data_IF_847402599151
#
_entry.id   IF_847402599151
#
_cell.length_a   1.000
_cell.length_b   1.000
_cell.length_c   1.000
_cell.angle_alpha   90.00
_cell.angle_beta   90.00
_cell.angle_gamma   90.00
#
_symmetry.space_group_name_H-M   'P 1'
#
loop_
_entity.id
_entity.type
_entity.pdbx_description
1 polymer ?
#
# COMPACT_ATOMS: atom_id res chain seq x y z
N UNK A 1 -3.40 -3.23 8.71
CA UNK A 1 -3.44 -1.77 8.81
C UNK A 1 -3.92 -0.99 9.88
N UNK A 2 -3.89 -0.21 10.51
CA UNK A 2 -4.27 1.31 11.48
C UNK A 2 -4.25 1.98 10.87
N UNK A 3 -5.98 2.85 11.11
CA UNK A 3 -6.04 3.84 11.26
C UNK A 3 -5.82 5.31 12.39
N UNK A 4 -5.91 6.48 11.90
CA UNK A 4 -5.75 7.67 13.11
C UNK A 4 -6.58 7.98 14.33
N UNK A 5 -7.56 6.58 14.34
CA UNK A 5 -8.30 6.55 15.54
C UNK A 5 -7.71 4.81 16.60
N UNK A 6 -6.94 4.39 16.20
CA UNK A 6 -6.08 2.97 16.46
C UNK A 6 -6.79 1.85 15.93
N UNK A 7 -7.77 1.95 14.94
CA UNK A 7 -8.62 0.86 14.78
C UNK A 7 -7.43 0.15 13.76
N UNK A 8 -7.57 -1.47 14.29
CA UNK A 8 -6.62 -2.07 13.29
C UNK A 8 -7.66 -3.39 12.55
N UNK A 9 -6.96 -3.17 11.07
CA UNK A 9 -7.64 -3.87 9.72
C UNK A 9 -6.79 -5.04 9.53
N UNK A 10 -7.70 -5.86 9.59
CA UNK A 10 -7.17 -7.71 9.14
C UNK A 10 -7.34 -7.37 7.07
N UNK A 11 -7.01 -8.84 6.82
CA UNK A 11 -7.38 -8.63 5.65
C UNK A 11 -8.98 -8.93 5.14
N UNK A 12 -10.09 -8.79 4.16
CA UNK A 12 -11.03 -8.46 3.80
C UNK A 12 -11.86 -7.59 5.13
N UNK A 13 -11.29 -6.83 6.01
CA UNK A 13 -11.96 -5.92 6.84
C UNK A 13 -12.69 -4.71 5.94
N UNK A 14 -13.37 -4.04 7.16
CA UNK A 14 -14.40 -3.33 6.25
C UNK A 14 -13.63 -1.88 6.93
N UNK A 15 -14.12 -0.76 5.89
CA UNK A 15 -13.83 1.16 6.76
C UNK A 15 -15.28 1.20 6.18
N UNK A 16 -15.62 1.18 7.80
CA UNK A 16 -17.27 1.92 7.47
C UNK A 16 -17.28 3.67 7.75
N UNK A 17 -18.40 4.37 7.20
CA UNK A 17 -18.31 5.92 7.71
C UNK A 17 -19.43 5.74 8.70
N UNK A 18 -20.16 4.91 8.65
CA UNK A 18 -21.39 5.00 9.74
C UNK A 18 -21.10 5.04 11.33
N UNK A 19 -21.94 6.16 11.67
CA UNK A 19 -21.11 6.07 13.31
C UNK A 19 -20.92 4.91 13.91
N UNK A 20 -21.66 3.90 13.89
CA UNK A 20 -21.39 2.90 14.39
C UNK A 20 -20.59 1.75 13.94
N UNK A 21 -20.23 2.06 13.22
CA UNK A 21 -19.04 1.41 12.37
C UNK A 21 -17.58 1.31 12.63
N UNK A 22 -16.72 0.99 12.40
CA UNK A 22 -15.33 0.83 12.36
C UNK A 22 -14.54 1.55 10.84
N UNK A 23 -14.55 2.46 11.27
CA UNK A 23 -13.93 3.76 11.82
C UNK A 23 -15.40 4.79 12.02
N UNK A 24 -16.21 4.46 11.71
CA UNK A 24 -17.69 5.53 11.42
C UNK A 24 -17.07 6.91 11.36
N UNK A 25 -16.49 6.85 10.38
CA UNK A 25 -15.94 8.49 9.66
C UNK A 25 -15.29 8.91 8.29
N UNK A 26 -16.24 9.54 7.41
CA UNK A 26 -15.82 10.21 6.02
C UNK A 26 -14.28 10.46 5.67
N UNK A 27 -13.85 10.55 6.39
CA UNK A 27 -12.26 11.17 6.32
C UNK A 27 -11.37 10.21 7.07
N UNK A 28 -10.64 9.17 6.72
CA UNK A 28 -9.37 8.55 7.51
C UNK A 28 -8.02 8.59 7.00
N UNK A 29 -7.48 8.40 8.02
CA UNK A 29 -5.91 8.49 7.52
C UNK A 29 -5.58 7.15 7.76
N UNK A 30 -5.14 6.17 7.13
CA UNK A 30 -4.32 4.70 7.33
C UNK A 30 -3.28 4.84 7.34
N UNK A 31 -2.40 4.18 8.51
CA UNK A 31 -1.02 3.46 8.08
C UNK A 31 -0.70 2.59 8.33
N UNK A 32 0.07 2.21 6.70
CA UNK A 32 0.70 0.81 6.24
C UNK A 32 1.41 0.60 7.16
N UNK A 33 1.89 -0.72 8.47
CA UNK A 33 3.48 -1.33 8.03
C UNK A 33 3.53 -1.98 7.92
N UNK A 34 4.95 -2.17 6.90
CA UNK A 34 5.47 -3.50 6.77
C UNK A 34 6.50 -4.07 8.18
N UNK A 35 6.46 -5.00 8.34
CA UNK A 35 8.07 -5.58 9.48
C UNK A 35 8.49 -7.16 8.17
N UNK A 36 10.12 -6.76 8.79
CA UNK A 36 10.30 -8.15 8.51
C UNK A 36 11.00 -8.98 9.45
N UNK A 37 10.35 -9.91 9.60
CA UNK A 37 10.32 -10.95 10.55
C UNK A 37 11.28 -11.36 10.95
N UNK A 38 12.20 -11.78 9.60
CA UNK A 38 13.44 -12.30 10.31
C UNK A 38 14.89 -11.64 10.25
N UNK A 39 15.76 -11.67 11.91
CA UNK A 39 17.03 -10.86 11.40
C UNK A 39 17.81 -11.30 10.39
N UNK A 40 18.38 -9.97 10.42
CA UNK A 40 19.84 -9.87 9.01
C UNK A 40 19.30 -10.27 7.53
N UNK A 41 18.20 -10.28 7.30
CA UNK A 41 17.35 -10.13 6.19
C UNK A 41 16.41 -9.14 5.74
N UNK A 42 16.34 -8.63 4.12
CA UNK A 42 15.96 -7.87 3.99
C UNK A 42 15.33 -7.53 2.29
N UNK A 43 15.15 -6.17 1.75
CA UNK A 43 15.59 -5.85 0.35
C UNK A 43 16.35 -4.76 -0.06
N UNK A 44 17.03 -5.27 -1.26
CA UNK A 44 17.93 -4.79 -1.75
C UNK A 44 17.64 -3.90 -3.16
N UNK A 45 17.93 -2.25 -3.49
CA UNK A 45 17.42 -2.63 -4.74
C UNK A 45 18.79 -2.80 -5.40
N UNK A 46 18.11 -2.74 -7.26
CA UNK A 46 19.23 -3.44 -8.26
C UNK A 46 18.61 -2.91 -9.58
N UNK A 47 19.43 -2.54 -10.25
CA UNK A 47 18.92 -2.36 -11.69
C UNK A 47 19.46 -3.61 -12.53
N UNK A 48 17.89 -3.47 -13.61
CA UNK A 48 17.71 -4.57 -14.90
C UNK A 48 18.39 -3.55 -15.82
N UNK A 49 19.31 -3.97 -16.35
CA UNK A 49 19.91 -3.47 -18.03
C UNK A 49 18.66 -3.96 -18.77
N UNK A 50 17.95 -5.32 -19.06
CA UNK A 50 17.34 -5.57 -20.14
C UNK A 50 16.25 -4.76 -20.17
N UNK A 51 15.58 -4.53 -19.01
CA UNK A 51 14.39 -3.93 -19.04
C UNK A 51 14.03 -2.33 -18.42
N UNK A 52 15.44 -2.10 -18.67
CA UNK A 52 15.81 -0.39 -17.78
C UNK A 52 14.92 0.04 -16.54
N UNK A 53 14.84 -1.20 -16.04
CA UNK A 53 13.90 -0.63 -14.74
C UNK A 53 15.03 -0.90 -13.41
N UNK A 54 14.61 0.75 -12.30
CA UNK A 54 15.13 0.51 -10.90
C UNK A 54 14.11 -0.41 -9.82
N UNK A 55 15.04 -1.55 -9.82
CA UNK A 55 14.19 -2.53 -8.85
C UNK A 55 13.88 -1.87 -7.22
N UNK A 56 12.69 -1.43 -7.10
CA UNK A 56 12.54 -0.85 -5.55
C UNK A 56 11.27 -1.41 -5.56
N UNK A 57 11.20 -1.05 -4.17
CA UNK A 57 10.34 -1.67 -3.11
C UNK A 57 9.37 -0.66 -3.72
N UNK A 58 7.91 -1.06 -3.41
CA UNK A 58 7.00 0.15 -3.51
C UNK A 58 5.68 -0.55 -2.53
N UNK A 59 5.38 0.40 -2.11
CA UNK A 59 3.51 0.31 -1.60
C UNK A 59 2.31 0.52 -2.88
N UNK A 60 1.77 0.00 -3.05
CA UNK A 60 0.80 -0.38 -4.21
C UNK A 60 -0.81 0.13 -3.59
N UNK A 61 -1.47 0.97 -3.69
CA UNK A 61 -2.58 1.04 -3.62
C UNK A 61 -3.60 1.24 -4.90
N UNK A 62 -4.57 0.26 -5.08
CA UNK A 62 -5.62 0.54 -6.06
C UNK A 62 -7.11 0.09 -5.26
N UNK A 63 -8.17 1.45 -5.78
CA UNK A 63 -9.45 1.08 -5.08
C UNK A 63 -10.20 1.15 -6.86
N UNK A 64 -11.15 0.01 -6.84
CA UNK A 64 -12.13 -0.33 -7.70
C UNK A 64 -13.14 -0.63 -7.27
N UNK A 65 -13.84 -1.35 -8.28
CA UNK A 65 -15.62 -1.57 -7.49
C UNK A 65 -16.77 -0.65 -8.19
N UNK A 66 -17.79 -0.61 -7.62
CA UNK A 66 -19.12 0.41 -7.85
C UNK A 66 -18.61 1.80 -7.13
N UNK A 67 -18.73 2.89 -7.58
CA UNK A 67 -18.66 4.42 -7.16
C UNK A 67 -17.54 4.42 -6.52
N UNK A 68 -16.35 3.69 -7.05
CA UNK A 68 -15.03 3.85 -6.46
C UNK A 68 -14.41 5.43 -7.24
N UNK A 69 -15.02 5.90 -7.98
CA UNK A 69 -14.78 7.44 -8.58
C UNK A 69 -14.92 8.40 -7.71
N UNK A 70 -16.45 7.68 -6.32
CA UNK A 70 -16.17 9.13 -5.43
C UNK A 70 -15.13 9.26 -4.22
N UNK A 71 -14.09 8.00 -4.39
CA UNK A 71 -13.25 7.82 -3.17
C UNK A 71 -11.89 8.48 -4.30
N UNK A 72 -11.48 9.59 -2.69
CA UNK A 72 -10.79 10.39 -3.13
C UNK A 72 -9.21 9.83 -2.24
N UNK A 73 -8.34 9.34 -2.31
CA UNK A 73 -6.97 8.78 -1.90
C UNK A 73 -5.95 10.17 -2.06
N UNK A 74 -5.33 10.34 -1.39
CA UNK A 74 -4.10 11.48 -0.62
C UNK A 74 -3.15 11.53 0.04
N UNK A 75 -2.05 11.78 -0.49
CA UNK A 75 -0.80 11.19 0.26
C UNK A 75 0.43 10.38 -0.89
N UNK A 76 -0.14 9.91 -2.07
CA UNK A 76 1.12 9.37 -2.63
C UNK A 76 1.66 9.83 -3.46
N UNK A 77 3.19 9.62 -3.79
CA UNK A 77 3.84 10.51 -5.34
C UNK A 77 3.01 10.75 -6.81
N UNK A 78 2.98 9.27 -6.62
CA UNK A 78 2.35 8.80 -7.98
C UNK A 78 0.90 8.36 -7.81
N UNK A 79 0.02 8.81 -8.93
CA UNK A 79 -1.31 8.16 -8.85
C UNK A 79 -1.70 8.11 -10.47
N UNK A 80 -3.17 7.10 -10.31
CA UNK A 80 -3.63 7.82 -11.85
C UNK A 80 -4.69 6.31 -12.39
N UNK A 81 -5.58 6.61 -12.91
CA UNK A 81 -6.54 5.62 -13.87
C UNK A 81 -5.83 4.35 -14.60
N UNK A 82 -5.92 3.72 -14.33
CA UNK A 82 -5.76 2.42 -15.39
C UNK A 82 -6.65 0.87 -15.22
N UNK A 83 -7.31 0.83 -16.35
CA UNK A 83 -8.61 -0.16 -16.53
C UNK A 83 -9.60 0.55 -15.63
N UNK A 84 -10.19 -0.26 -15.06
CA UNK A 84 -11.46 -0.38 -14.29
C UNK A 84 -10.83 0.36 -12.62
N UNK A 85 -9.92 0.87 -12.41
CA UNK A 85 -9.33 0.84 -11.62
C UNK A 85 -8.55 1.94 -10.88
N UNK A 86 -8.37 3.06 -10.07
CA UNK A 86 -7.25 4.40 -9.87
C UNK A 86 -6.53 3.16 -8.85
N UNK A 87 -5.13 3.51 -9.27
CA UNK A 87 -3.63 2.90 -8.55
C UNK A 87 -3.03 3.74 -8.13
N UNK A 88 -2.66 3.57 -6.84
CA UNK A 88 -1.56 4.68 -6.08
C UNK A 88 -0.40 3.90 -5.92
N UNK A 89 0.99 4.73 -6.07
CA UNK A 89 2.42 4.43 -5.89
C UNK A 89 2.88 5.15 -4.81
N UNK A 90 4.00 4.09 -3.98
CA UNK A 90 5.00 4.81 -3.07
C UNK A 90 6.35 4.56 -2.98
N UNK A 91 7.38 4.29 -3.25
CA UNK A 91 8.37 4.21 -3.25
C UNK A 91 8.81 4.39 -1.50
N UNK A 92 8.88 2.38 -1.18
CA UNK A 92 9.88 2.66 0.55
C UNK A 92 11.37 2.61 0.53
N UNK A 93 11.98 2.68 1.32
CA UNK A 93 13.34 2.66 1.96
C UNK A 93 13.68 1.39 2.04
N UNK A 94 14.14 1.20 1.50
CA UNK A 94 14.81 -0.14 1.22
C UNK A 94 15.46 -0.81 2.92
N UNK A 95 16.23 0.52 4.06
CA UNK A 95 17.10 0.56 4.97
C UNK A 95 15.93 0.17 5.85
N UNK A 96 14.55 0.55 5.58
CA UNK A 96 13.17 0.20 6.28
C UNK A 96 12.72 -1.36 6.51
N UNK A 97 12.78 -1.70 5.07
CA UNK A 97 12.23 -3.37 4.65
C UNK A 97 13.48 -4.24 5.09
N UNK A 98 14.64 -4.03 5.78
CA UNK A 98 15.63 -4.72 6.07
C UNK A 98 15.86 -4.86 7.57
N UNK A 99 15.99 -5.75 8.31
CA UNK A 99 16.23 -5.92 9.24
C UNK A 99 17.16 -6.38 10.10
N UNK A 100 18.71 -5.92 10.75
CA UNK A 100 19.90 -6.09 10.65
C UNK A 100 20.33 -6.05 12.44
N UNK A 101 20.90 -6.83 13.00
CA UNK A 101 21.29 -7.43 14.20
C UNK A 101 22.71 -7.29 14.82
N UNK A 102 23.14 -6.84 15.94
CA UNK A 102 24.65 -7.30 15.85
C UNK A 102 24.77 -7.60 17.07
N UNK A 103 24.90 -8.70 18.07
CA UNK A 103 24.45 -9.05 19.03
C UNK A 103 22.99 -8.90 19.41
N UNK A 104 22.85 -8.01 20.67
CA UNK A 104 21.95 -7.74 20.76
C UNK A 104 20.90 -6.26 20.67
N UNK A 105 21.54 -5.54 19.65
CA UNK A 105 21.33 -4.14 18.89
C UNK A 105 20.82 -4.30 17.97
N UNK A 106 19.17 -3.66 17.41
CA UNK A 106 19.12 -3.06 16.55
C UNK A 106 20.04 -2.55 15.08
N UNK A 107 20.49 -2.42 14.24
CA UNK A 107 21.06 -1.18 13.66
C UNK A 107 20.26 -0.66 12.40
N UNK A 108 19.32 -2.31 11.65
CA UNK A 108 18.20 -1.58 10.91
C UNK A 108 16.79 -2.33 11.75
N UNK A 109 16.10 -1.88 11.93
CA UNK A 109 14.79 -2.16 12.79
C UNK A 109 13.97 -3.05 12.16
N UNK A 110 13.64 -3.09 10.67
CA UNK A 110 12.78 -3.53 9.47
C UNK A 110 11.59 -3.28 9.82
N UNK A 111 11.20 -2.10 10.09
CA UNK A 111 9.95 -1.88 10.01
C UNK A 111 9.85 -0.39 9.23
N UNK A 112 9.17 -0.64 7.91
CA UNK A 112 8.47 0.92 7.04
C UNK A 112 7.03 0.99 7.84
N UNK A 113 6.82 2.40 7.35
CA UNK A 113 5.55 2.58 7.70
C UNK A 113 5.26 4.04 6.76
N UNK A 114 3.87 3.87 6.53
CA UNK A 114 3.45 4.90 5.11
C UNK A 114 1.99 5.29 5.71
N UNK A 115 1.64 6.62 5.57
CA UNK A 115 0.48 7.13 5.89
C UNK A 115 -0.12 7.94 4.82
N UNK A 116 -1.08 7.40 4.32
CA UNK A 116 -2.03 8.10 3.54
C UNK A 116 -3.64 8.53 3.84
N UNK A 117 -4.32 9.29 3.00
CA UNK A 117 -5.83 9.47 3.75
C UNK A 117 -6.81 9.28 2.39
N UNK A 118 -8.13 8.81 3.31
CA UNK A 118 -8.75 8.27 2.48
C UNK A 118 -10.06 9.18 2.66
N UNK A 119 -10.54 9.28 2.02
CA UNK A 119 -11.75 10.50 2.10
C UNK A 119 -13.00 10.13 1.34
N UNK A 120 -14.08 9.29 1.88
CA UNK A 120 -15.47 9.08 2.11
C UNK A 120 -16.57 9.62 1.39
N UNK A 121 -16.36 10.88 1.79
CA UNK A 121 -17.38 11.78 1.78
C UNK A 121 -18.31 12.14 0.48
N UNK A 122 -17.58 11.83 -0.54
CA UNK A 122 -18.78 11.13 -2.00
C UNK A 122 -19.04 10.17 -2.12
N UNK A 123 -18.76 8.81 -1.33
CA UNK A 123 -18.99 7.54 -1.82
C UNK A 123 -20.38 7.20 -0.90
N UNK A 124 -21.45 6.27 -2.00
CA UNK A 124 -22.01 5.74 -1.42
C UNK A 124 -22.59 4.48 -1.56
N UNK A 125 -22.54 2.99 -0.95
CA UNK A 125 -22.10 1.68 -1.30
C UNK A 125 -20.97 0.97 -0.80
N UNK A 126 -21.39 -0.32 -0.74
CA UNK A 126 -20.83 -1.47 -0.34
C UNK A 126 -20.14 -1.94 -0.90
N UNK A 127 -19.70 -1.78 -2.22
CA UNK A 127 -19.24 -2.75 -3.24
C UNK A 127 -17.69 -2.53 -3.78
N UNK A 128 -16.87 -0.95 -3.00
CA UNK A 128 -15.69 -0.48 -3.71
C UNK A 128 -14.53 -1.09 -2.77
N UNK A 129 -13.90 -1.38 -3.20
CA UNK A 129 -12.54 -2.54 -2.90
C UNK A 129 -11.33 -1.36 -2.50
N UNK A 130 -10.56 -1.27 -1.53
CA UNK A 130 -9.27 -1.00 -1.11
C UNK A 130 -7.86 -2.37 -0.97
N UNK A 131 -7.01 -2.32 -2.35
CA UNK A 131 -6.10 -3.16 -2.27
C UNK A 131 -5.09 -2.94 -2.23
N UNK A 132 -4.03 -2.75 -0.80
CA UNK A 132 -2.92 -2.49 -0.62
C UNK A 132 -2.38 -3.56 -0.33
N UNK A 133 -0.67 -3.52 -1.58
CA UNK A 133 0.12 -4.10 -2.03
C UNK A 133 1.70 -3.41 -1.82
N UNK A 134 2.50 -4.24 -1.10
CA UNK A 134 3.83 -4.49 -1.11
C UNK A 134 4.43 -5.54 -2.02
N UNK A 135 5.13 -4.48 -3.00
CA UNK A 135 5.43 -5.02 -4.31
C UNK A 135 7.02 -4.63 -4.38
N UNK A 136 8.11 -5.68 -4.59
CA UNK A 136 9.13 -5.63 -4.17
C UNK A 136 9.94 -6.19 -5.88
N UNK A 137 11.25 -5.46 -6.48
CA UNK A 137 11.72 -5.52 -7.31
C UNK A 137 11.02 -5.16 -8.90
N UNK A 138 10.12 -3.82 -8.45
CA UNK A 138 9.19 -2.97 -9.44
C UNK A 138 9.80 -1.77 -9.20
N UNK A 139 9.10 -0.69 -10.85
CA UNK A 139 9.36 0.40 -11.19
C UNK A 139 7.91 0.87 -11.74
N UNK A 140 7.85 2.54 -10.84
CA UNK A 140 6.50 2.86 -11.15
C UNK A 140 6.07 2.88 -12.59
N UNK A 141 7.46 4.07 -13.48
CA UNK A 141 7.42 4.67 -14.74
C UNK A 141 6.90 3.15 -15.76
N UNK A 142 7.95 2.21 -15.48
CA UNK A 142 7.61 0.59 -15.89
C UNK A 142 5.93 -0.04 -15.66
N UNK A 143 5.72 -0.11 -14.41
CA UNK A 143 4.30 -0.35 -14.52
C UNK A 143 2.95 0.64 -15.27
N UNK A 144 3.05 1.80 -15.41
CA UNK A 144 2.47 3.10 -16.07
C UNK A 144 2.68 2.56 -17.68
N UNK A 145 3.90 2.50 -18.01
CA UNK A 145 4.02 2.45 -19.62
C UNK A 145 4.23 0.94 -19.94
N UNK A 146 3.48 -0.28 -18.98
CA UNK A 146 3.52 -1.95 -19.48
C UNK A 146 2.53 -2.10 -19.46
N UNK A 147 2.02 -1.45 -18.02
CA UNK A 147 0.37 -2.06 -17.04
C UNK A 147 1.24 -3.09 -16.33
N UNK A 148 2.40 -3.93 -15.97
CA UNK A 148 2.80 -4.97 -15.51
C UNK A 148 3.82 -4.37 -14.60
N UNK A 149 3.91 -4.99 -13.17
CA UNK A 149 5.00 -4.73 -12.39
C UNK A 149 6.16 -4.97 -12.93
N UNK A 150 6.53 -5.56 -13.59
CA UNK A 150 7.54 -5.95 -14.37
C UNK A 150 7.88 -7.49 -14.32
N UNK A 151 8.94 -8.48 -15.01
CA UNK A 151 8.58 -9.64 -15.38
C UNK A 151 9.11 -10.43 -13.31
N UNK A 152 10.17 -9.80 -12.93
CA UNK A 152 10.78 -10.12 -11.84
C UNK A 152 9.85 -9.69 -10.52
N UNK A 153 9.06 -9.00 -10.59
CA UNK A 153 8.07 -8.24 -9.41
C UNK A 153 7.97 -9.53 -8.95
N UNK A 154 7.70 -8.94 -7.35
CA UNK A 154 6.99 -10.14 -6.31
C UNK A 154 6.47 -9.32 -5.27
N UNK A 155 4.76 -9.26 -5.51
CA UNK A 155 3.91 -9.11 -4.21
C UNK A 155 4.08 -9.98 -2.97
N UNK A 156 4.89 -9.34 -2.01
CA UNK A 156 5.47 -9.95 -0.50
C UNK A 156 3.97 -9.96 0.33
N UNK A 157 3.22 -9.06 0.19
CA UNK A 157 1.90 -8.60 1.33
C UNK A 157 0.32 -7.84 0.38
N UNK A 158 -0.40 -8.60 0.10
CA UNK A 158 -1.47 -7.82 0.05
C UNK A 158 -2.52 -8.26 1.02
N UNK A 159 -3.52 -7.12 1.12
CA UNK A 159 -4.53 -6.58 2.30
C UNK A 159 -5.81 -5.97 1.24
N UNK A 160 -6.71 -6.36 1.14
CA UNK A 160 -8.03 -5.70 0.80
C UNK A 160 -8.76 -5.43 2.04
N UNK A 161 -9.57 -4.52 1.84
CA UNK A 161 -10.38 -3.60 2.32
C UNK A 161 -11.69 -3.32 1.82
N UNK A 162 -12.36 -3.74 2.18
CA UNK A 162 -14.41 -3.71 1.81
C UNK A 162 -14.15 -1.54 2.27
N UNK A 163 -14.96 -1.03 1.37
CA UNK A 163 -14.86 -0.03 1.45
C UNK A 163 -16.84 0.14 1.57
N UNK A 164 -17.33 0.60 2.72
CA UNK A 164 -18.33 0.83 3.32
C UNK A 164 -19.38 2.11 4.07
N UNK A 165 -20.52 2.66 3.03
CA UNK A 165 -21.42 3.36 3.72
C UNK A 165 -21.94 2.85 5.10
#
# INVERSE_FOLDING_TARGET
>A
VVDGDGNTYSNNGNINKTSGGTPGKSQIKLTVTAYQGTDNKGFRESYDPIYQMHYKAMLVVSVSGTNYEYVSITGFPFGGEKGSAYYFGAYLDPDKLTSWKVGNEYKLPGAASFTFNIDLTGYSGDAADLVIKLVIYTDWDYYWAKGSFGPEAVTVATITLNLVD
#
